data_IF_308485533794
#
_entry.id   IF_308485533794
#
_cell.length_a   1.000
_cell.length_b   1.000
_cell.length_c   1.000
_cell.angle_alpha   90.00
_cell.angle_beta   90.00
_cell.angle_gamma   90.00
#
_symmetry.space_group_name_H-M   'P 1'
#
loop_
_entity.id
_entity.type
_entity.pdbx_description
1 polymer ?
#
# COMPACT_ATOMS: atom_id res chain seq x y z
N UNK A 1 -15.15 16.68 -8.07
CA UNK A 1 -13.46 16.97 -7.38
C UNK A 1 -13.07 15.97 -7.34
N UNK A 2 -11.88 15.72 -7.95
CA UNK A 2 -10.71 15.10 -8.07
C UNK A 2 -10.33 14.96 -6.92
N UNK A 3 -10.34 13.60 -6.43
CA UNK A 3 -9.74 13.31 -4.90
C UNK A 3 -8.35 13.26 -5.39
N UNK A 4 -7.59 13.85 -4.29
CA UNK A 4 -6.24 13.61 -3.97
C UNK A 4 -5.49 12.08 -3.55
N UNK A 5 -4.85 11.32 -4.68
CA UNK A 5 -4.30 10.25 -3.73
C UNK A 5 -3.59 10.30 -2.78
N UNK A 6 -2.80 11.31 -2.85
CA UNK A 6 -1.38 12.06 -2.29
C UNK A 6 -1.56 13.00 -1.28
N UNK A 7 -1.33 13.16 0.11
CA UNK A 7 -1.54 14.69 0.72
C UNK A 7 0.07 14.92 1.36
N UNK A 8 0.28 16.19 1.81
CA UNK A 8 1.00 16.97 2.24
C UNK A 8 0.83 16.59 3.83
N UNK A 9 2.16 16.87 4.78
CA UNK A 9 2.09 16.90 5.94
C UNK A 9 1.03 18.06 6.72
N UNK A 10 1.63 19.23 5.42
CA UNK A 10 0.63 20.20 5.87
C UNK A 10 -0.96 20.36 6.05
N UNK A 11 -1.44 19.27 5.11
CA UNK A 11 -2.77 19.33 4.90
C UNK A 11 -2.98 18.69 5.70
N UNK A 12 -2.52 17.18 6.34
CA UNK A 12 -2.83 16.68 7.18
C UNK A 12 -2.71 17.20 8.62
N UNK A 13 -1.79 18.00 8.97
CA UNK A 13 -2.08 19.08 10.22
C UNK A 13 -3.44 19.78 10.00
N UNK A 14 -3.51 20.41 9.59
CA UNK A 14 -4.61 21.13 8.77
C UNK A 14 -6.26 20.79 9.10
N UNK A 15 -6.03 19.03 9.14
CA UNK A 15 -7.30 18.30 8.78
C UNK A 15 -7.46 17.36 10.47
N UNK A 16 -6.83 17.62 11.52
CA UNK A 16 -6.38 16.61 12.15
C UNK A 16 -7.50 16.81 13.36
N UNK A 17 -8.41 17.72 13.13
CA UNK A 17 -9.69 17.87 13.91
C UNK A 17 -11.15 17.45 13.19
N UNK A 18 -10.86 16.98 11.60
CA UNK A 18 -11.86 16.74 11.03
C UNK A 18 -12.29 15.40 11.33
N UNK A 19 -13.22 14.72 12.23
CA UNK A 19 -13.58 13.37 12.77
C UNK A 19 -13.97 12.76 11.37
N UNK A 20 -13.96 12.89 10.26
CA UNK A 20 -13.92 12.10 9.18
C UNK A 20 -12.82 11.60 8.87
N UNK A 21 -11.30 12.70 9.16
CA UNK A 21 -10.45 11.99 8.58
C UNK A 21 -9.89 10.57 9.51
N UNK A 22 -9.48 9.75 9.03
CA UNK A 22 -9.07 8.07 9.58
C UNK A 22 -7.45 8.04 9.08
N UNK A 23 -6.89 8.14 10.30
CA UNK A 23 -5.14 8.20 10.32
C UNK A 23 -4.92 6.69 10.48
N UNK A 24 -3.89 5.68 9.62
CA UNK A 24 -3.75 4.95 9.58
C UNK A 24 -1.99 4.68 9.95
N UNK A 25 -1.39 4.41 10.74
CA UNK A 25 -0.26 3.75 10.95
C UNK A 25 -0.06 2.06 10.09
N UNK A 26 0.70 2.53 9.45
CA UNK A 26 0.70 1.43 8.38
C UNK A 26 2.38 0.57 8.87
N UNK A 27 3.15 1.13 9.57
CA UNK A 27 4.47 0.68 10.03
C UNK A 27 4.84 -0.88 10.09
N UNK A 28 5.32 -1.66 8.89
CA UNK A 28 5.72 -2.62 9.01
C UNK A 28 7.28 -3.20 8.53
N UNK A 29 7.64 -3.93 9.27
CA UNK A 29 9.28 -4.27 8.55
C UNK A 29 9.35 -5.73 7.84
N UNK A 30 10.04 -5.14 6.96
CA UNK A 30 10.13 -6.74 6.06
C UNK A 30 11.59 -6.89 6.24
N UNK A 31 12.33 -7.94 7.41
CA UNK A 31 13.33 -7.92 7.50
C UNK A 31 13.98 -9.33 6.37
N UNK A 32 14.99 -8.61 5.48
CA UNK A 32 15.53 -9.35 4.35
C UNK A 32 16.08 -10.93 5.24
N UNK A 33 16.36 -12.06 5.19
CA UNK A 33 16.29 -13.62 5.46
C UNK A 33 17.38 -13.60 4.73
N UNK A 34 18.28 -14.64 5.20
CA UNK A 34 19.71 -15.10 3.86
C UNK A 34 18.96 -15.92 3.10
N UNK A 35 17.66 -16.69 3.66
CA UNK A 35 17.24 -17.76 2.88
C UNK A 35 15.41 -17.33 2.65
N UNK A 36 15.05 -17.59 1.83
CA UNK A 36 12.72 -17.46 2.02
C UNK A 36 12.58 -15.91 1.67
N UNK A 37 11.37 -15.89 2.22
CA UNK A 37 10.91 -14.87 2.65
C UNK A 37 11.35 -14.08 3.44
N UNK A 38 11.13 -12.91 3.70
CA UNK A 38 11.61 -11.68 4.38
C UNK A 38 10.70 -11.92 5.71
N UNK A 39 11.23 -11.84 6.89
CA UNK A 39 10.57 -11.56 8.20
C UNK A 39 9.90 -10.54 8.62
N UNK A 40 8.47 -10.65 8.96
CA UNK A 40 7.55 -9.51 8.70
C UNK A 40 7.40 -9.34 10.80
N UNK A 41 7.33 -7.78 11.00
CA UNK A 41 7.72 -7.57 11.97
C UNK A 41 6.82 -6.36 12.33
N UNK A 42 5.91 -5.97 13.32
CA UNK A 42 4.63 -4.93 12.96
C UNK A 42 5.71 -3.78 14.08
N UNK A 43 5.16 -2.61 13.69
CA UNK A 43 5.80 -1.70 14.23
C UNK A 43 4.72 -0.94 15.02
N UNK A 44 4.26 -1.57 15.80
CA UNK A 44 3.68 -1.52 16.72
C UNK A 44 4.22 -0.63 18.26
N UNK A 45 5.49 -1.02 18.55
CA UNK A 45 6.34 -0.55 19.53
C UNK A 45 6.81 1.09 19.19
N UNK A 46 7.12 0.94 17.70
CA UNK A 46 7.55 2.57 17.54
C UNK A 46 6.15 3.36 17.50
N UNK A 47 5.16 2.61 17.01
CA UNK A 47 4.27 3.55 17.32
C UNK A 47 3.65 4.02 18.41
N UNK A 48 3.71 3.37 19.80
CA UNK A 48 3.89 3.68 20.78
C UNK A 48 4.79 4.47 21.64
N UNK A 49 5.60 4.91 20.56
CA UNK A 49 6.43 5.86 21.36
C UNK A 49 6.35 7.17 20.77
N UNK A 50 6.12 7.29 20.02
CA UNK A 50 4.76 8.68 19.02
C UNK A 50 4.73 7.98 17.52
N UNK A 51 3.54 8.84 17.41
CA UNK A 51 2.68 8.55 16.25
C UNK A 51 2.11 10.00 15.96
N UNK A 52 1.83 10.10 14.68
CA UNK A 52 0.96 11.48 14.01
C UNK A 52 -0.30 11.71 14.96
N UNK A 53 -0.93 12.12 15.49
CA UNK A 53 -1.88 12.77 16.47
C UNK A 53 -3.11 12.31 15.84
N UNK A 54 -4.30 10.79 16.61
CA UNK A 54 -5.09 10.59 16.10
C UNK A 54 -5.19 9.28 15.40
N UNK A 55 -3.59 9.00 15.29
CA UNK A 55 -3.37 7.60 14.02
C UNK A 55 -3.60 6.68 14.94
N UNK A 56 -4.04 5.78 14.48
CA UNK A 56 -4.24 3.79 14.55
C UNK A 56 -3.26 3.35 13.77
N UNK A 57 -2.90 1.90 14.23
CA UNK A 57 -1.73 1.66 14.27
C UNK A 57 -2.21 0.06 13.37
N UNK A 58 -1.72 -0.13 12.46
CA UNK A 58 -2.48 -1.17 11.51
C UNK A 58 -1.24 -2.00 10.86
N UNK A 59 -0.98 -3.39 10.91
CA UNK A 59 -0.40 -4.59 10.36
C UNK A 59 -0.71 -5.26 9.09
N UNK A 60 -0.27 -5.00 8.25
CA UNK A 60 -0.34 -5.35 6.48
C UNK A 60 -0.51 -6.86 6.87
N UNK A 61 0.15 -7.51 7.57
CA UNK A 61 0.06 -9.11 7.76
C UNK A 61 -1.22 -9.66 8.74
N UNK A 62 -1.40 -9.04 9.64
CA UNK A 62 -2.17 -9.52 10.43
C UNK A 62 -3.69 -8.96 10.16
N UNK A 63 -4.00 -7.52 9.77
CA UNK A 63 -4.88 -7.10 9.70
C UNK A 63 -5.50 -6.63 8.29
N UNK A 64 -4.66 -6.88 7.03
CA UNK A 64 -4.97 -6.44 5.79
C UNK A 64 -4.36 -7.83 5.18
N UNK A 65 -4.90 -8.81 5.82
CA UNK A 65 -4.33 -10.29 4.81
C UNK A 65 -5.09 -11.50 5.84
N UNK A 66 -6.12 -12.10 4.52
CA UNK A 66 -6.73 -13.48 4.91
C UNK A 66 -6.02 -14.12 5.75
N UNK A 67 -6.33 -14.20 7.33
CA UNK A 67 -5.82 -15.61 8.35
C UNK A 67 -5.76 -16.98 7.75
N UNK A 68 -4.40 -17.68 7.47
CA UNK A 68 -4.94 -18.85 7.89
C UNK A 68 -4.70 -18.96 5.77
N UNK A 69 -4.60 -18.46 5.17
CA UNK A 69 -4.74 -18.74 4.01
C UNK A 69 -3.32 -19.02 3.40
N UNK A 70 -3.46 -19.99 2.15
CA UNK A 70 -2.39 -20.74 1.62
C UNK A 70 -0.90 -19.72 1.44
N UNK A 71 -0.69 -18.34 0.69
CA UNK A 71 -0.19 -17.64 0.67
C UNK A 71 -0.05 -16.46 1.54
N UNK A 72 0.83 -16.04 1.60
CA UNK A 72 1.10 -14.47 2.69
C UNK A 72 0.70 -13.37 1.69
N UNK A 73 0.13 -12.51 2.75
CA UNK A 73 -0.77 -11.56 1.92
C UNK A 73 -1.73 -11.58 0.74
N UNK A 74 -2.19 -12.80 1.16
CA UNK A 74 -3.35 -12.93 0.45
C UNK A 74 -4.75 -11.60 0.89
N UNK A 75 -5.54 -11.35 -0.31
CA UNK A 75 -6.46 -10.31 -0.22
C UNK A 75 -7.36 -10.40 0.87
N UNK A 76 -7.90 -10.00 1.88
CA UNK A 76 -8.69 -10.49 2.77
C UNK A 76 -10.22 -10.44 2.64
N UNK A 77 -10.85 -11.19 3.08
CA UNK A 77 -12.95 -11.68 2.37
C UNK A 77 -13.25 -10.26 3.05
N UNK A 78 -14.82 -10.15 2.31
CA UNK A 78 -15.41 -9.02 2.65
C UNK A 78 -15.70 -9.54 4.30
N UNK A 79 -15.82 -10.26 5.03
CA UNK A 79 -16.21 -10.49 6.14
C UNK A 79 -14.90 -10.16 6.97
N UNK A 80 -13.44 -10.76 6.61
CA UNK A 80 -12.21 -10.30 7.97
C UNK A 80 -11.99 -8.91 7.53
N UNK A 81 -11.95 -8.12 6.45
CA UNK A 81 -12.26 -6.84 6.25
C UNK A 81 -13.08 -6.44 6.71
N UNK A 82 -14.45 -6.18 6.56
CA UNK A 82 -15.76 -5.48 7.87
C UNK A 82 -15.29 -5.80 8.95
N UNK A 83 -14.99 -6.93 9.70
CA UNK A 83 -14.50 -6.83 11.50
C UNK A 83 -13.44 -5.73 11.16
N UNK A 84 -12.78 -5.95 10.69
CA UNK A 84 -11.38 -4.31 10.40
C UNK A 84 -11.45 -3.13 10.74
N UNK A 85 -12.72 -2.93 9.78
CA UNK A 85 -13.16 -1.79 9.43
C UNK A 85 -14.13 -1.32 10.96
N UNK A 86 -14.93 -2.20 11.26
CA UNK A 86 -15.74 -1.77 12.42
C UNK A 86 -14.47 -1.53 13.58
N UNK A 87 -13.64 -2.39 13.48
CA UNK A 87 -13.01 -2.18 15.08
C UNK A 87 -12.03 -0.85 14.72
N UNK A 88 -11.21 -0.29 13.45
CA UNK A 88 -11.07 0.81 13.16
C UNK A 88 -11.68 2.03 13.41
N UNK A 89 -13.20 2.19 13.45
CA UNK A 89 -14.57 2.93 12.93
C UNK A 89 -14.00 3.51 12.33
N UNK A 90 -14.05 2.90 11.04
CA UNK A 90 -13.84 3.48 9.68
C UNK A 90 -15.20 3.25 9.01
N UNK A 91 -15.84 4.15 8.03
CA UNK A 91 -17.03 4.30 7.57
C UNK A 91 -16.92 4.48 5.98
N UNK A 92 -17.84 3.97 5.19
CA UNK A 92 -17.41 4.31 3.63
C UNK A 92 -16.85 5.54 3.25
N UNK A 93 -17.84 6.48 3.96
CA UNK A 93 -17.31 8.29 3.59
C UNK A 93 -16.38 8.56 4.23
N UNK A 94 -16.12 8.10 5.35
CA UNK A 94 -14.54 8.59 6.39
C UNK A 94 -13.34 8.48 4.59
N UNK A 95 -11.80 9.62 4.96
CA UNK A 95 -11.08 9.71 4.34
C UNK A 95 -10.24 9.31 5.04
N UNK A 96 -9.72 8.05 4.81
CA UNK A 96 -8.34 7.17 5.15
C UNK A 96 -7.41 8.07 4.50
N UNK A 97 -6.03 8.17 5.63
CA UNK A 97 -4.68 8.67 5.33
C UNK A 97 -3.96 7.46 6.05
N UNK A 98 -3.13 7.24 5.21
CA UNK A 98 -2.10 6.28 5.38
C UNK A 98 -0.62 6.91 5.53
N UNK A 99 0.08 6.65 6.43
CA UNK A 99 1.46 6.82 6.17
C UNK A 99 2.03 5.00 6.52
N UNK A 100 3.38 5.11 6.96
CA UNK A 100 4.55 4.46 7.55
C UNK A 100 5.72 5.52 7.92
N UNK A 101 6.39 4.31 8.45
CA UNK A 101 7.70 5.06 9.12
C UNK A 101 8.94 5.01 7.42
N UNK A 102 9.33 3.70 7.20
CA UNK A 102 9.95 3.20 5.79
C UNK A 102 10.07 2.50 4.76
N UNK A 103 8.63 1.61 4.55
CA UNK A 103 8.31 0.55 3.57
C UNK A 103 7.12 1.34 2.90
N UNK A 104 7.26 2.09 1.89
CA UNK A 104 6.31 2.55 0.58
C UNK A 104 5.37 1.75 0.21
N UNK A 105 6.19 0.12 0.25
CA UNK A 105 5.47 -0.77 -0.77
C UNK A 105 4.22 -1.05 0.57
N UNK A 106 4.57 -1.24 1.80
CA UNK A 106 3.65 -1.75 2.28
C UNK A 106 2.57 -0.84 2.49
N UNK A 107 2.49 0.22 2.61
CA UNK A 107 1.43 1.78 2.86
C UNK A 107 0.89 1.18 1.46
N UNK A 108 1.34 1.67 0.15
CA UNK A 108 0.48 1.27 -0.89
C UNK A 108 -0.06 0.06 -1.03
N UNK A 109 0.26 -0.95 -0.48
CA UNK A 109 0.07 -2.28 -0.25
C UNK A 109 -1.88 -2.23 0.28
N UNK A 110 -1.73 -1.34 1.61
CA UNK A 110 -2.70 -1.23 2.30
C UNK A 110 -3.70 -0.03 1.21
N UNK A 111 -3.43 0.60 0.94
CA UNK A 111 -4.13 1.27 0.18
C UNK A 111 -5.01 0.61 -1.00
N UNK A 112 -3.98 -0.29 -1.17
CA UNK A 112 -4.42 -1.01 -2.63
C UNK A 112 -5.96 -2.01 -1.99
N UNK A 113 -5.29 -2.73 -0.54
CA UNK A 113 -6.55 -4.09 0.15
C UNK A 113 -7.78 -2.78 -0.22
N UNK A 114 -7.82 -1.61 0.88
CA UNK A 114 -8.64 -0.48 1.43
C UNK A 114 -9.69 -1.01 -0.38
N UNK A 115 -9.02 -0.40 -1.37
CA UNK A 115 -9.59 0.39 -2.63
C UNK A 115 -9.78 -0.77 -3.60
N UNK A 116 -9.20 -2.17 -3.33
CA UNK A 116 -10.04 -2.83 -3.80
C UNK A 116 -11.32 -3.51 -2.86
N UNK A 117 -11.34 -3.75 -1.65
CA UNK A 117 -12.35 -3.59 -1.02
C UNK A 117 -13.35 -2.25 -0.85
N UNK A 118 -13.53 -1.02 -1.47
CA UNK A 118 -14.36 -0.38 -1.84
C UNK A 118 -14.45 1.24 -1.33
N UNK A 119 -13.19 0.67 -0.42
CA UNK A 119 -13.06 2.59 0.44
C UNK A 119 -12.70 3.87 -0.99
N UNK A 120 -13.56 4.52 -1.00
CA UNK A 120 -13.42 5.50 -1.88
C UNK A 120 -12.32 7.03 -1.80
N UNK A 121 -12.29 7.42 -0.73
CA UNK A 121 -11.56 8.53 -0.30
C UNK A 121 -10.44 8.18 0.54
N UNK A 122 -9.07 7.46 -0.31
CA UNK A 122 -7.87 6.90 0.64
C UNK A 122 -6.58 7.73 0.18
N UNK A 123 -5.89 8.32 0.64
CA UNK A 123 -4.91 9.21 0.51
C UNK A 123 -3.18 8.18 0.86
N UNK A 124 -2.18 8.79 0.39
CA UNK A 124 -0.88 8.57 1.81
C UNK A 124 -0.17 9.71 1.95
N UNK A 125 0.19 9.85 2.90
CA UNK A 125 1.25 11.10 3.33
C UNK A 125 2.36 10.91 2.04
N UNK A 126 2.42 11.48 2.09
CA UNK A 126 4.06 12.04 0.81
C UNK A 126 5.09 12.07 2.08
N UNK A 127 6.29 11.37 1.82
CA UNK A 127 7.20 11.30 2.81
C UNK A 127 6.87 10.73 4.19
N UNK A 128 5.88 10.31 4.31
CA UNK A 128 5.53 9.25 5.98
C UNK A 128 5.67 10.02 7.36
N UNK A 129 6.15 9.03 8.06
CA UNK A 129 6.52 9.70 9.53
C UNK A 129 7.64 10.64 8.98
N UNK A 130 8.29 10.23 8.85
CA UNK A 130 9.67 11.05 8.45
C UNK A 130 9.91 12.70 7.81
N UNK A 131 8.80 12.94 6.83
CA UNK A 131 8.88 14.18 6.38
C UNK A 131 7.34 15.00 7.18
N UNK A 132 6.71 14.62 8.26
CA UNK A 132 5.96 15.19 8.93
C UNK A 132 6.37 15.65 10.35
N UNK A 133 7.65 14.81 11.03
CA UNK A 133 8.55 15.09 11.54
C UNK A 133 9.54 16.11 11.07
N UNK A 134 9.70 16.11 10.11
CA UNK A 134 11.00 17.25 9.65
C UNK A 134 10.27 18.22 9.07
N UNK A 135 8.95 18.56 8.91
CA UNK A 135 8.30 19.66 8.63
C UNK A 135 7.79 20.73 9.90
N UNK A 136 8.52 19.99 10.83
CA UNK A 136 8.16 20.73 12.63
C UNK A 136 6.93 20.35 13.25
N UNK A 137 5.69 19.02 13.02
CA UNK A 137 4.42 18.70 13.55
C UNK A 137 5.10 18.03 14.41
N UNK A 138 4.11 17.74 15.79
CA UNK A 138 4.53 17.06 16.67
C UNK A 138 3.97 15.78 16.62
N UNK A 139 4.32 14.83 17.66
CA UNK A 139 4.03 13.47 17.43
C UNK A 139 2.90 12.84 18.68
N UNK A 140 2.14 12.00 19.03
CA UNK A 140 1.58 11.82 20.33
C UNK A 140 1.72 10.45 20.85
N UNK A 141 1.55 10.76 21.63
CA UNK A 141 1.98 8.97 21.91
C UNK A 141 0.11 8.36 22.82
N UNK A 142 -0.78 9.22 22.67
CA UNK A 142 -2.20 9.07 23.26
C UNK A 142 -2.75 8.08 21.85
N UNK A 143 -3.03 7.32 22.42
CA UNK A 143 -4.12 6.13 21.68
C UNK A 143 -5.40 6.50 21.59
N UNK A 144 -6.22 7.28 20.09
CA UNK A 144 -7.21 7.55 19.63
C UNK A 144 -8.04 6.93 20.24
N UNK A 145 -9.60 7.69 20.66
CA UNK A 145 -10.72 6.68 21.15
C UNK A 145 -11.58 6.44 19.76
N UNK A 146 -11.69 5.38 19.53
CA UNK A 146 -12.42 4.52 18.24
C UNK A 146 -13.73 4.52 18.87
N UNK A 147 -14.66 4.61 18.36
CA UNK A 147 -16.21 4.76 17.89
C UNK A 147 -15.85 3.32 17.12
N UNK A 148 -17.13 2.43 17.43
CA UNK A 148 -17.65 1.30 16.60
C UNK A 148 -18.08 1.53 15.31
N UNK A 149 -17.98 1.41 13.84
CA UNK A 149 -18.54 2.00 12.55
C UNK A 149 -19.46 0.78 12.38
N UNK A 150 -20.18 1.06 11.15
CA UNK A 150 -20.76 0.05 10.15
C UNK A 150 -19.94 -0.04 9.17
N UNK A 151 -19.42 -0.83 8.70
CA UNK A 151 -18.69 -0.95 7.61
C UNK A 151 -19.08 -1.82 6.54
N UNK A 152 -19.76 -2.42 5.10
CA UNK A 152 -19.81 -3.03 4.19
C UNK A 152 -19.23 -3.30 3.18
N UNK A 153 -17.77 -4.26 3.24
CA UNK A 153 -17.25 -4.29 2.03
C UNK A 153 -18.27 -4.71 0.53
N UNK A 154 -17.08 -3.72 -0.39
CA UNK A 154 -17.56 -3.87 -2.08
C UNK A 154 -16.81 -4.20 -2.54
N UNK A 155 -16.62 -5.70 -2.37
CA UNK A 155 -14.92 -6.50 -3.30
C UNK A 155 -15.49 -5.94 -4.83
N UNK A 156 -14.30 -4.83 -5.21
CA UNK A 156 -13.77 -4.85 -6.37
C UNK A 156 -13.39 -5.61 -6.93
N UNK A 157 -14.22 -7.13 -7.89
CA UNK A 157 -13.33 -8.56 -8.59
C UNK A 157 -12.54 -7.63 -9.78
N UNK A 158 -12.85 -7.16 -10.24
CA UNK A 158 -12.23 -6.08 -11.63
C UNK A 158 -10.66 -6.18 -11.30
N UNK A 159 -10.57 -5.77 -9.69
CA UNK A 159 -9.09 -5.12 -9.25
C UNK A 159 -7.94 -5.75 -8.95
N UNK A 160 -8.88 -7.46 -9.24
CA UNK A 160 -7.99 -8.44 -8.56
C UNK A 160 -7.89 -9.35 -9.37
N UNK A 161 -6.55 -9.53 -9.75
CA UNK A 161 -6.33 -10.96 -11.02
C UNK A 161 -6.06 -12.04 -9.87
N UNK A 162 -6.76 -13.02 -10.32
CA UNK A 162 -6.34 -14.91 -10.07
C UNK A 162 -4.47 -15.23 -11.09
N UNK A 163 -4.41 -16.50 -11.07
CA UNK A 163 -3.40 -17.13 -11.90
C UNK A 163 -4.28 -17.29 -13.32
N UNK A 164 -5.07 -17.27 -13.37
CA UNK A 164 -6.08 -17.69 -14.93
C UNK A 164 -5.92 -16.50 -15.33
N UNK A 165 -5.75 -15.32 -14.95
CA UNK A 165 -6.40 -14.03 -15.70
C UNK A 165 -4.80 -14.04 -15.63
N UNK A 166 -3.56 -13.96 -14.91
CA UNK A 166 -2.27 -13.48 -15.06
C UNK A 166 -1.88 -14.69 -16.48
N UNK A 167 -2.30 -16.06 -16.21
CA UNK A 167 -1.67 -16.83 -17.55
C UNK A 167 -2.30 -16.24 -19.05
N UNK A 168 -3.32 -16.11 -18.59
CA UNK A 168 -4.24 -15.35 -19.92
C UNK A 168 -3.22 -13.98 -20.23
N UNK A 169 -2.98 -13.21 -19.84
CA UNK A 169 -2.13 -11.91 -20.06
C UNK A 169 -0.47 -12.33 -20.78
N UNK A 170 -0.53 -13.56 -20.09
CA UNK A 170 1.16 -14.27 -21.07
C UNK A 170 1.36 -13.78 -22.33
N UNK A 171 0.00 -14.13 -23.26
CA UNK A 171 -0.18 -14.20 -24.65
C UNK A 171 -1.00 -13.39 -25.40
N UNK A 172 -1.79 -12.71 -24.35
CA UNK A 172 -2.63 -11.68 -25.08
C UNK A 172 -2.02 -10.09 -24.97
N UNK A 173 -1.97 -9.73 -26.49
CA UNK A 173 -1.21 -8.23 -26.83
C UNK A 173 -2.46 -7.37 -26.42
N UNK A 174 -3.19 -7.59 -25.91
CA UNK A 174 -4.29 -6.40 -25.20
C UNK A 174 -3.73 -6.47 -23.60
N UNK A 175 -2.93 -6.69 -22.86
CA UNK A 175 -2.88 -6.97 -21.88
C UNK A 175 -0.99 -6.82 -21.61
N UNK A 176 -0.78 -6.01 -20.17
CA UNK A 176 0.65 -5.76 -20.10
C UNK A 176 0.56 -6.46 -18.63
N UNK A 177 1.09 -7.26 -18.45
CA UNK A 177 1.76 -7.93 -17.10
C UNK A 177 3.41 -7.07 -17.06
N UNK A 178 3.24 -6.16 -15.21
CA UNK A 178 4.10 -5.55 -14.95
C UNK A 178 4.69 -5.89 -13.28
N UNK A 179 5.92 -5.84 -13.95
CA UNK A 179 6.25 -6.61 -12.44
C UNK A 179 6.96 -5.63 -11.62
N UNK A 180 6.63 -5.45 -10.49
CA UNK A 180 7.26 -4.28 -9.84
C UNK A 180 8.13 -4.33 -8.49
N UNK A 181 8.65 -5.36 -8.57
CA UNK A 181 10.15 -6.16 -7.83
C UNK A 181 11.11 -5.09 -8.29
N UNK A 182 12.14 -5.40 -7.74
CA UNK A 182 13.23 -5.11 -8.01
C UNK A 182 14.02 -5.17 -9.11
N UNK A 183 14.84 -5.07 -9.95
CA UNK A 183 15.50 -5.21 -11.13
C UNK A 183 15.86 -6.58 -11.00
N UNK A 184 16.81 -6.86 -9.76
CA UNK A 184 17.37 -8.16 -10.04
C UNK A 184 16.78 -9.17 -10.06
N UNK A 185 15.53 -9.17 -8.62
CA UNK A 185 14.74 -10.09 -8.53
C UNK A 185 13.83 -10.53 -10.36
N UNK A 186 13.40 -9.49 -10.94
CA UNK A 186 13.29 -9.31 -12.17
C UNK A 186 13.82 -10.60 -12.95
N UNK A 187 15.28 -9.66 -13.30
CA UNK A 187 16.21 -10.75 -14.00
C UNK A 187 16.88 -12.36 -13.09
N UNK A 188 16.03 -12.26 -12.19
CA UNK A 188 16.53 -13.89 -11.51
C UNK A 188 18.06 -13.87 -11.10
N UNK A 189 18.65 -12.60 -10.96
CA UNK A 189 19.76 -12.40 -10.50
C UNK A 189 20.38 -12.15 -9.22
N UNK A 190 19.09 -11.93 -7.79
CA UNK A 190 19.35 -11.64 -6.81
C UNK A 190 18.17 -10.91 -6.21
N UNK A 191 18.15 -10.89 -5.22
CA UNK A 191 17.05 -10.48 -4.01
C UNK A 191 16.50 -11.43 -3.50
N UNK A 192 15.59 -11.34 -2.80
CA UNK A 192 14.29 -12.82 -1.95
C UNK A 192 13.62 -13.05 -3.13
N UNK A 193 13.80 -14.32 -3.25
CA UNK A 193 13.02 -15.32 -3.94
C UNK A 193 12.07 -16.03 -3.55
N UNK A 194 10.41 -16.66 -3.66
CA UNK A 194 9.72 -17.39 -3.48
C UNK A 194 9.31 -18.51 -3.47
N UNK A 195 11.01 -19.79 -4.28
CA UNK A 195 10.40 -20.46 -4.88
C UNK A 195 11.82 -20.27 -5.95
N UNK A 196 11.17 -20.67 -7.32
CA UNK A 196 11.75 -20.17 -8.78
C UNK A 196 11.86 -18.89 -8.66
N UNK A 197 13.46 -18.43 -9.21
CA UNK A 197 13.64 -16.84 -9.34
C UNK A 197 12.99 -16.39 -10.81
N UNK A 198 13.09 -15.04 -10.95
CA UNK A 198 12.98 -14.47 -12.27
C UNK A 198 11.66 -13.93 -11.98
N UNK A 199 10.78 -13.74 -13.69
CA UNK A 199 9.76 -13.56 -14.11
C UNK A 199 8.44 -14.30 -14.49
N UNK A 200 7.36 -13.60 -14.59
CA UNK A 200 6.53 -14.15 -15.72
C UNK A 200 6.64 -13.93 -17.08
N UNK A 201 6.77 -15.01 -17.92
CA UNK A 201 7.05 -14.88 -19.43
C UNK A 201 6.51 -13.34 -19.93
N UNK A 202 6.85 -12.64 -20.80
CA UNK A 202 6.26 -11.58 -21.50
C UNK A 202 5.99 -10.39 -20.71
N UNK A 203 6.21 -10.42 -19.40
CA UNK A 203 6.14 -9.03 -18.37
C UNK A 203 7.53 -7.96 -18.66
N UNK A 204 6.80 -6.65 -18.27
CA UNK A 204 7.83 -5.51 -18.68
C UNK A 204 8.26 -5.32 -16.55
N UNK A 205 9.25 -5.21 -16.83
CA UNK A 205 9.89 -4.76 -15.41
C UNK A 205 9.55 -2.93 -15.24
N UNK A 206 9.10 -2.91 -14.18
CA UNK A 206 8.95 -1.54 -13.53
C UNK A 206 9.07 -1.08 -11.90
N UNK A 207 10.47 -1.12 -11.47
CA UNK A 207 9.91 -1.58 -9.83
C UNK A 207 9.84 -0.45 -9.21
N UNK A 208 8.66 -0.49 -8.10
CA UNK A 208 7.97 0.47 -7.55
C UNK A 208 9.00 1.18 -6.47
N UNK A 209 10.08 0.87 -6.40
CA UNK A 209 11.44 1.84 -5.61
C UNK A 209 12.07 2.77 -6.80
N UNK A 210 11.30 3.06 -7.92
CA UNK A 210 11.63 3.89 -8.65
C UNK A 210 10.73 4.84 -8.83
N UNK A 211 9.87 4.68 -8.48
CA UNK A 211 8.22 5.69 -8.23
C UNK A 211 8.61 6.58 -7.31
N UNK A 212 9.27 6.71 -6.40
CA UNK A 212 9.90 7.57 -5.01
C UNK A 212 10.91 7.85 -4.48
N UNK A 213 11.77 8.72 -4.01
CA UNK A 213 12.93 9.42 -3.24
C UNK A 213 13.06 8.11 -2.09
N UNK A 214 14.43 7.24 -2.15
CA UNK A 214 14.84 6.46 -1.03
C UNK A 214 14.44 6.87 0.11
N UNK A 215 15.43 8.44 0.28
CA UNK A 215 15.89 8.88 1.32
C UNK A 215 14.61 9.75 2.00
N UNK A 216 13.71 10.57 1.25
CA UNK A 216 12.72 11.33 2.07
C UNK A 216 11.47 10.21 1.70
N UNK A 217 11.41 9.31 0.95
CA UNK A 217 10.22 8.84 1.54
C UNK A 217 9.01 9.45 0.04
N UNK A 218 9.50 10.22 -0.08
CA UNK A 218 8.48 11.46 -1.33
C UNK A 218 8.37 10.42 -2.75
N UNK A 219 6.95 10.46 -3.04
CA UNK A 219 6.31 10.24 -4.75
C UNK A 219 7.02 11.05 -5.67
N UNK A 220 7.82 10.57 -6.66
CA UNK A 220 8.50 11.35 -7.39
C UNK A 220 7.14 12.26 -7.84
N UNK A 221 7.85 13.50 -8.75
CA UNK A 221 6.50 14.61 -9.03
C UNK A 221 5.76 14.16 -10.18
N UNK A 222 4.48 14.43 -10.76
CA UNK A 222 3.50 14.10 -11.85
C UNK A 222 4.50 14.10 -13.39
N UNK A 223 5.52 15.06 -13.28
CA UNK A 223 6.18 15.15 -14.59
C UNK A 223 7.16 14.18 -14.58
N UNK A 224 8.31 13.82 -13.37
CA UNK A 224 9.15 12.60 -13.66
C UNK A 224 8.35 10.99 -13.72
N UNK A 225 6.85 11.02 -13.11
CA UNK A 225 6.40 9.71 -13.26
C UNK A 225 5.85 9.32 -14.80
N UNK A 226 5.42 10.82 -15.11
CA UNK A 226 5.06 10.57 -16.86
C UNK A 226 5.94 9.97 -17.80
N UNK A 227 7.51 10.81 -17.30
CA UNK A 227 8.71 10.21 -17.93
C UNK A 227 9.12 8.91 -17.98
N UNK A 228 8.88 8.43 -16.74
CA UNK A 228 8.90 7.11 -16.36
C UNK A 228 7.94 6.01 -16.98
N UNK A 229 6.85 6.56 -16.80
CA UNK A 229 5.47 5.79 -17.69
C UNK A 229 5.70 5.87 -19.07
N UNK A 230 5.93 7.00 -19.81
CA UNK A 230 6.48 6.78 -21.40
C UNK A 230 7.60 6.18 -21.87
N UNK A 231 8.31 5.19 -21.06
CA UNK A 231 9.40 4.31 -21.10
C UNK A 231 9.22 3.09 -21.46
N UNK A 232 8.05 2.47 -20.43
CA UNK A 232 6.93 1.52 -20.73
C UNK A 232 6.33 1.34 -22.17
N UNK A 233 6.17 1.98 -23.02
CA UNK A 233 5.57 1.62 -24.47
C UNK A 233 4.47 1.39 -24.14
N UNK A 234 3.48 1.98 -23.14
CA UNK A 234 2.55 1.26 -22.72
C UNK A 234 1.54 1.91 -23.65
N UNK A 235 0.45 0.84 -24.55
CA UNK A 235 -0.76 1.70 -25.24
C UNK A 235 -1.70 2.13 -24.34
N UNK A 236 -2.83 3.00 -24.47
CA UNK A 236 -3.49 3.30 -24.33
C UNK A 236 -5.24 2.22 -23.78
N UNK A 237 -5.13 1.43 -24.65
CA UNK A 237 -6.15 0.44 -24.84
C UNK A 237 -5.92 -0.95 -24.10
N UNK A 238 -4.25 -0.81 -23.69
CA UNK A 238 -3.96 -2.21 -22.64
C UNK A 238 -4.88 -2.12 -21.13
N UNK A 239 -4.42 -3.76 -20.78
CA UNK A 239 -4.97 -3.76 -19.33
C UNK A 239 -3.75 -4.04 -19.00
N UNK A 240 -3.50 -2.90 -17.98
CA UNK A 240 -2.22 -3.73 -16.86
C UNK A 240 -2.43 -4.43 -15.67
N UNK A 241 -1.66 -5.76 -15.83
CA UNK A 241 -1.94 -6.43 -14.75
C UNK A 241 -0.66 -6.30 -13.69
N UNK A 242 -0.49 -5.87 -12.70
CA UNK A 242 0.64 -5.26 -11.70
C UNK A 242 0.67 -6.90 -10.70
N UNK A 243 1.94 -7.22 -10.75
CA UNK A 243 2.55 -8.27 -10.25
C UNK A 243 4.15 -8.14 -9.16
#
# INVERSE_FOLDING_TARGET
MSFNNIVTPEWLSAHLSDPTIKILDCTTYMLAQPVGPSKIESGRGQYLKGHIPGAQHVCMEKDFSEPGARFAFTVPSPDTFNRLMQRLGINHDDHVVLYGHQQMSVVTRIWFVLHAMGQRKISILNGGLALWVKSGFELSDQLPAVKTSHYKAVRRVERLADITRASEAITDPQKVLLNALKKEQFLGTGGAHYGRSGRIPNSVSWPATDLYDSQSGEFKSQDELTVLLKQLDLQPSQQVLNY
#
